data_IF_657647091185
#
_entry.id   IF_657647091185
#
_cell.length_a   1.000
_cell.length_b   1.000
_cell.length_c   1.000
_cell.angle_alpha   90.00
_cell.angle_beta   90.00
_cell.angle_gamma   90.00
#
_symmetry.space_group_name_H-M   'P 1'
#
loop_
_entity.id
_entity.type
_entity.pdbx_description
1 polymer ?
#
# COMPACT_ATOMS: atom_id res chain seq x y z
N UNK A 1 0.15 -6.89 28.32
CA UNK A 1 0.13 -5.39 28.17
C UNK A 1 0.97 -4.08 27.98
N UNK A 2 1.62 -3.70 26.59
CA UNK A 2 2.89 -3.28 26.56
C UNK A 2 3.28 -1.59 25.46
N UNK A 3 2.19 -1.74 24.67
CA UNK A 3 1.88 -1.10 23.91
C UNK A 3 1.27 0.28 23.28
N UNK A 4 -0.22 0.36 24.36
CA UNK A 4 -1.26 1.12 24.40
C UNK A 4 -1.74 0.74 22.86
N UNK A 5 -1.30 -0.31 21.97
CA UNK A 5 -2.38 -0.55 20.85
C UNK A 5 -4.16 -1.36 20.70
N UNK A 6 -4.98 -0.92 20.72
CA UNK A 6 -6.36 -1.46 21.06
C UNK A 6 -6.86 -1.64 19.90
N UNK A 7 -7.69 -2.91 19.49
CA UNK A 7 -8.09 -3.18 18.71
C UNK A 7 -9.46 -3.23 18.75
N UNK A 8 -10.48 -2.74 18.04
CA UNK A 8 -11.56 -2.18 18.28
C UNK A 8 -12.62 -3.73 17.96
N UNK A 9 -11.97 -4.43 17.41
CA UNK A 9 -12.81 -6.28 17.07
C UNK A 9 -11.43 -7.07 16.74
N UNK A 10 -11.69 -7.94 16.93
CA UNK A 10 -10.99 -9.52 16.96
C UNK A 10 -12.13 -10.40 16.48
N UNK A 11 -11.42 -10.67 15.08
CA UNK A 11 -12.01 -11.77 14.43
C UNK A 11 -11.14 -13.50 14.02
N UNK A 12 -11.25 -14.28 14.51
CA UNK A 12 -10.75 -15.52 14.40
C UNK A 12 -11.47 -16.56 13.77
N UNK A 13 -11.40 -17.32 13.02
CA UNK A 13 -11.59 -18.17 12.38
C UNK A 13 -10.55 -19.50 12.58
N UNK A 14 -11.17 -20.59 12.91
CA UNK A 14 -10.46 -21.77 13.46
C UNK A 14 -10.66 -22.98 12.22
N UNK A 15 -11.11 -22.23 11.11
CA UNK A 15 -11.87 -23.63 10.12
C UNK A 15 -10.58 -24.15 9.37
N UNK A 16 -10.22 -25.03 8.72
CA UNK A 16 -9.68 -25.38 7.73
C UNK A 16 -10.05 -24.97 6.07
N UNK A 17 -9.11 -24.91 5.19
CA UNK A 17 -8.79 -24.24 4.04
C UNK A 17 -9.71 -25.51 2.98
N UNK A 18 -9.97 -26.56 3.33
CA UNK A 18 -10.64 -27.36 2.62
C UNK A 18 -12.42 -27.74 3.20
N UNK A 19 -12.45 -26.64 4.39
CA UNK A 19 -14.26 -26.85 5.10
C UNK A 19 -14.61 -25.94 4.19
N UNK A 20 -13.99 -24.53 3.54
CA UNK A 20 -14.20 -23.49 2.37
C UNK A 20 -15.65 -22.93 3.66
N UNK A 21 -15.33 -22.51 4.36
CA UNK A 21 -16.33 -21.63 5.04
C UNK A 21 -16.30 -20.42 4.51
N UNK A 22 -17.56 -19.31 4.65
CA UNK A 22 -17.59 -18.20 4.40
C UNK A 22 -16.92 -17.12 5.46
N UNK A 23 -16.82 -17.95 6.79
CA UNK A 23 -16.03 -17.06 7.52
C UNK A 23 -14.04 -17.09 7.28
N UNK A 24 -13.82 -18.03 6.30
CA UNK A 24 -12.64 -18.00 6.23
C UNK A 24 -12.05 -17.50 5.10
N UNK A 25 -11.13 -16.52 5.37
CA UNK A 25 -10.09 -15.62 4.06
C UNK A 25 -10.10 -16.95 3.16
N UNK A 26 -10.41 -16.23 1.63
CA UNK A 26 -10.89 -14.83 1.23
C UNK A 26 -12.08 -14.66 1.28
N UNK A 27 -12.89 -15.60 1.64
CA UNK A 27 -14.20 -15.04 2.05
C UNK A 27 -14.62 -13.82 3.52
N UNK A 28 -15.44 -13.22 3.26
CA UNK A 28 -15.67 -12.13 3.87
C UNK A 28 -16.74 -12.35 4.85
N UNK A 29 -17.32 -13.33 5.19
CA UNK A 29 -18.25 -13.80 6.53
C UNK A 29 -18.11 -13.51 7.78
N UNK A 30 -16.89 -13.12 8.34
CA UNK A 30 -16.16 -12.39 9.49
C UNK A 30 -16.21 -11.15 9.68
N UNK A 31 -16.35 -10.49 8.29
CA UNK A 31 -16.16 -9.07 8.38
C UNK A 31 -17.81 -8.62 7.74
N UNK A 32 -18.85 -9.19 7.56
CA UNK A 32 -19.97 -8.14 7.03
C UNK A 32 -20.70 -7.42 7.60
N UNK A 33 -20.18 -7.25 9.07
CA UNK A 33 -20.73 -5.86 9.59
C UNK A 33 -19.70 -4.67 9.14
N UNK A 34 -18.76 -4.98 8.05
CA UNK A 34 -17.95 -3.26 7.99
C UNK A 34 -18.02 -3.19 6.83
N UNK A 35 -19.45 -3.94 6.19
CA UNK A 35 -20.00 -3.77 4.44
C UNK A 35 -21.35 -3.01 4.59
N UNK A 36 -22.06 -2.58 5.62
CA UNK A 36 -23.28 -1.95 5.85
C UNK A 36 -22.92 -0.31 5.07
N UNK A 37 -21.96 0.10 4.91
CA UNK A 37 -21.70 1.95 4.55
C UNK A 37 -21.32 2.70 5.86
N UNK A 38 -21.41 2.32 7.00
CA UNK A 38 -20.17 2.82 7.73
C UNK A 38 -19.44 3.09 7.63
N UNK A 39 -18.37 2.41 6.74
CA UNK A 39 -16.98 2.26 6.74
C UNK A 39 -16.53 2.57 4.93
N UNK A 40 -15.88 3.65 5.15
CA UNK A 40 -15.33 3.81 3.93
C UNK A 40 -14.25 2.84 3.14
N UNK A 41 -14.35 1.51 3.55
CA UNK A 41 -14.11 0.45 2.41
C UNK A 41 -13.31 0.77 1.33
N UNK A 42 -13.36 1.80 0.38
CA UNK A 42 -12.39 1.75 -0.71
C UNK A 42 -10.95 2.95 -0.46
N UNK A 43 -11.07 3.15 0.80
CA UNK A 43 -9.84 3.75 1.48
C UNK A 43 -9.19 3.08 2.51
N UNK A 44 -10.22 1.72 3.24
CA UNK A 44 -9.33 0.80 3.66
C UNK A 44 -8.07 0.28 3.50
N UNK A 45 -7.81 -0.45 4.38
CA UNK A 45 -6.81 -1.47 3.90
C UNK A 45 -7.04 -3.22 4.67
N UNK A 46 -6.68 -4.33 3.95
CA UNK A 46 -6.45 -4.88 4.39
C UNK A 46 -4.51 -5.69 4.59
N UNK A 47 -4.02 -5.88 5.71
CA UNK A 47 -2.21 -5.89 6.11
C UNK A 47 -2.40 -7.37 5.89
N UNK A 48 -1.38 -7.87 5.43
CA UNK A 48 -1.36 -9.92 5.69
C UNK A 48 -0.51 -10.31 4.39
N UNK A 49 0.42 -11.61 4.97
CA UNK A 49 1.81 -11.80 4.71
C UNK A 49 0.86 -13.11 3.06
N UNK A 50 -0.34 -12.97 3.11
CA UNK A 50 -0.92 -14.41 2.42
C UNK A 50 -1.47 -14.07 1.05
N UNK A 51 -1.68 -14.45 0.06
CA UNK A 51 -2.26 -14.36 -1.07
C UNK A 51 -3.47 -14.00 -1.03
N UNK A 52 -4.07 -14.63 0.36
CA UNK A 52 -5.23 -14.90 0.80
C UNK A 52 -5.85 -13.81 1.59
N UNK A 53 -5.04 -12.66 1.98
CA UNK A 53 -5.53 -11.73 2.73
C UNK A 53 -5.31 -10.44 1.57
N UNK A 54 -5.04 -10.49 0.19
CA UNK A 54 -5.10 -9.48 -0.92
C UNK A 54 -6.24 -10.06 -1.62
N UNK A 55 -6.78 -11.00 -1.60
CA UNK A 55 -8.07 -11.80 -1.79
C UNK A 55 -9.04 -11.50 -1.28
N UNK A 56 -8.73 -11.20 -0.24
CA UNK A 56 -10.04 -10.62 1.14
C UNK A 56 -10.45 -8.76 1.16
N UNK A 57 -8.60 -8.50 0.84
CA UNK A 57 -9.34 -7.48 0.43
C UNK A 57 -10.12 -6.62 -0.97
N UNK A 58 -9.68 -7.50 -1.76
CA UNK A 58 -10.75 -7.44 -3.17
C UNK A 58 -12.08 -7.86 -2.80
N UNK A 59 -12.33 -8.62 -2.15
CA UNK A 59 -13.59 -9.21 -2.23
C UNK A 59 -14.70 -8.37 -0.88
N UNK A 60 -13.41 -7.58 0.10
CA UNK A 60 -14.62 -6.36 0.42
C UNK A 60 -14.74 -5.33 -0.18
N UNK A 61 -13.51 -4.91 -1.29
CA UNK A 61 -13.94 -3.67 -2.09
C UNK A 61 -12.66 -2.89 -1.13
N UNK A 62 -11.75 -2.83 -1.13
CA UNK A 62 -10.54 -2.48 0.16
C UNK A 62 -9.50 -2.34 -0.82
N UNK A 63 -8.17 -2.16 -0.59
CA UNK A 63 -7.42 -1.94 -0.75
C UNK A 63 -6.38 -2.81 -0.18
N UNK A 64 -5.32 -3.64 -0.51
CA UNK A 64 -4.27 -4.37 0.03
C UNK A 64 -2.21 -4.06 0.27
N UNK A 65 -2.04 -4.50 1.27
CA UNK A 65 -0.66 -3.75 1.40
C UNK A 65 -0.07 -5.54 2.18
N UNK A 66 0.82 -5.96 0.80
CA UNK A 66 1.14 -7.67 1.00
C UNK A 66 2.58 -7.23 1.84
N UNK A 67 2.74 -8.19 2.87
CA UNK A 67 3.88 -8.32 3.71
C UNK A 67 4.90 -9.34 3.13
N UNK A 68 5.37 -8.77 1.83
CA UNK A 68 6.57 -10.16 1.10
C UNK A 68 7.33 -9.32 1.10
N UNK A 69 8.75 -10.37 0.65
CA UNK A 69 10.28 -9.40 -0.13
C UNK A 69 9.87 -9.15 -1.28
N UNK A 70 8.98 -10.22 -1.96
CA UNK A 70 9.14 -10.09 -3.54
C UNK A 70 7.60 -9.92 -3.69
N UNK A 71 6.92 -9.20 -5.20
CA UNK A 71 5.68 -9.35 -5.85
C UNK A 71 5.67 -10.25 -6.40
N UNK A 72 4.75 -11.12 -5.73
CA UNK A 72 4.24 -12.27 -6.66
C UNK A 72 3.36 -11.70 -8.34
N UNK A 73 3.67 -13.14 -9.32
CA UNK A 73 3.12 -12.44 -10.68
C UNK A 73 1.94 -12.19 -10.84
N UNK A 74 1.08 -12.84 -9.98
CA UNK A 74 -0.31 -12.47 -9.91
C UNK A 74 -0.87 -12.02 -8.79
N UNK A 75 -0.61 -10.87 -8.02
CA UNK A 75 -0.95 -9.91 -7.24
C UNK A 75 -2.26 -9.33 -7.61
N UNK A 76 -3.10 -8.81 -6.96
CA UNK A 76 -4.26 -8.02 -7.18
C UNK A 76 -3.57 -6.68 -7.71
N UNK A 77 -4.84 -5.76 -8.38
CA UNK A 77 -3.88 -4.25 -8.81
C UNK A 77 -4.27 -3.06 -7.51
N UNK A 78 -4.93 -4.18 -7.09
CA UNK A 78 -5.66 -3.67 -5.62
C UNK A 78 -4.23 -2.75 -4.33
N UNK A 79 -3.37 -4.20 -4.79
CA UNK A 79 -2.12 -4.38 -3.23
C UNK A 79 -1.35 -3.06 -3.74
N UNK A 80 -1.20 -2.12 -3.24
CA UNK A 80 -0.81 -0.44 -3.48
C UNK A 80 0.78 -0.50 -2.81
N UNK A 81 1.16 -1.90 -1.86
CA UNK A 81 2.87 -1.62 -1.22
C UNK A 81 2.77 -3.31 -1.03
N UNK A 82 3.86 -3.88 -1.42
CA UNK A 82 4.12 -4.90 -0.80
C UNK A 82 6.02 -4.68 -0.43
N UNK A 83 5.94 -4.93 0.74
CA UNK A 83 7.33 -4.49 1.84
C UNK A 83 7.33 -5.85 2.88
N UNK A 84 8.62 -5.86 3.79
CA UNK A 84 8.52 -6.73 4.94
C UNK A 84 8.36 -5.64 6.02
N UNK A 85 8.69 -4.12 5.42
CA UNK A 85 9.10 -2.90 6.80
C UNK A 85 7.64 -2.31 7.33
N UNK A 86 7.52 -2.57 8.81
CA UNK A 86 6.37 -1.54 9.41
C UNK A 86 6.63 0.10 9.07
N UNK A 87 7.92 0.23 9.06
CA UNK A 87 8.21 1.84 8.47
C UNK A 87 7.60 2.34 7.55
N UNK A 88 7.94 1.52 6.19
CA UNK A 88 7.21 1.79 5.11
C UNK A 88 5.88 1.41 5.01
N UNK A 89 5.45 0.78 5.77
CA UNK A 89 3.72 0.40 5.81
C UNK A 89 3.20 1.69 6.60
N UNK A 90 3.88 2.17 7.91
CA UNK A 90 3.15 3.62 8.55
C UNK A 90 3.31 4.63 7.44
N UNK A 91 4.77 4.49 7.08
CA UNK A 91 4.93 6.23 6.26
C UNK A 91 3.99 6.28 5.06
N UNK A 92 3.46 4.77 4.03
CA UNK A 92 2.35 5.11 3.15
C UNK A 92 1.35 5.33 3.28
N UNK A 93 0.63 4.78 4.85
CA UNK A 93 -0.36 5.06 5.16
C UNK A 93 -0.59 6.51 6.03
N UNK A 94 0.11 6.69 6.87
CA UNK A 94 0.88 8.07 7.50
C UNK A 94 0.36 9.34 6.76
N UNK A 95 1.45 9.38 5.65
CA UNK A 95 1.64 10.50 4.57
C UNK A 95 1.16 10.27 3.40
N UNK A 96 -0.02 11.00 2.82
CA UNK A 96 -0.41 10.88 1.47
C UNK A 96 1.05 11.74 0.77
N UNK A 97 1.17 10.49 -0.22
CA UNK A 97 2.66 11.32 -1.02
C UNK A 97 2.34 13.29 -1.25
N UNK A 98 3.44 13.60 -0.51
CA UNK A 98 3.40 15.33 -1.04
C UNK A 98 4.30 14.91 -2.51
N UNK A 99 3.68 14.70 -3.71
CA UNK A 99 4.62 14.94 -4.70
C UNK A 99 4.30 15.72 -5.38
N UNK A 100 5.13 16.33 -6.14
CA UNK A 100 4.89 17.65 -7.05
C UNK A 100 5.60 16.73 -8.22
N UNK A 101 5.13 16.97 -9.41
CA UNK A 101 5.67 17.18 -10.76
C UNK A 101 5.75 18.23 -11.51
N UNK A 102 6.74 18.37 -12.52
CA UNK A 102 6.80 20.06 -13.29
C UNK A 102 7.32 19.80 -14.90
N UNK A 103 6.84 19.67 -15.63
CA UNK A 103 7.08 20.14 -16.60
C UNK A 103 7.42 21.21 -17.43
N UNK A 104 8.63 21.38 -18.34
CA UNK A 104 8.67 22.78 -19.10
C UNK A 104 9.39 22.26 -20.34
N UNK A 105 8.13 22.46 -21.59
CA UNK A 105 9.44 22.32 -22.75
C UNK A 105 9.25 23.73 -23.44
N UNK A 106 10.62 23.72 -23.96
CA UNK A 106 10.64 24.52 -24.96
C UNK A 106 11.21 24.42 -26.18
N UNK A 107 11.66 25.25 -27.04
CA UNK A 107 12.37 24.94 -28.15
C UNK A 107 13.77 24.59 -27.97
N UNK A 108 14.68 24.89 -26.74
CA UNK A 108 15.86 25.40 -26.60
C UNK A 108 15.88 24.30 -25.42
N UNK A 109 15.04 24.12 -24.38
CA UNK A 109 15.01 22.83 -23.36
C UNK A 109 14.19 22.43 -23.26
N UNK A 110 14.42 21.10 -22.66
CA UNK A 110 13.19 20.28 -21.67
C UNK A 110 13.94 19.95 -20.85
N UNK A 111 12.70 20.44 -19.59
CA UNK A 111 12.95 19.90 -17.92
C UNK A 111 11.98 19.77 -17.63
N UNK A 112 12.19 18.12 -16.72
CA UNK A 112 11.65 18.23 -15.79
C UNK A 112 12.06 17.27 -14.47
N UNK A 113 11.07 17.91 -13.59
CA UNK A 113 11.37 17.92 -12.33
C UNK A 113 10.25 16.88 -11.22
N UNK A 114 10.56 15.78 -10.80
CA UNK A 114 10.00 15.19 -9.82
C UNK A 114 10.53 15.42 -8.73
N UNK A 115 9.36 15.53 -7.54
CA UNK A 115 9.52 15.82 -6.23
C UNK A 115 8.69 14.84 -4.80
N UNK A 116 9.44 14.56 -4.55
CA UNK A 116 8.34 13.81 -2.82
C UNK A 116 9.36 13.93 -1.91
N UNK A 117 8.26 15.03 -1.34
CA UNK A 117 9.35 15.41 0.45
C UNK A 117 9.15 14.16 1.24
N UNK A 118 8.23 13.48 0.74
CA UNK A 118 8.19 12.56 2.19
C UNK A 118 9.17 10.95 1.40
N UNK A 119 10.30 11.54 0.70
CA UNK A 119 11.05 10.59 0.05
C UNK A 119 11.86 10.05 0.88
N UNK A 120 13.17 9.26 0.30
CA UNK A 120 14.44 8.85 0.99
C UNK A 120 15.43 9.33 1.16
N UNK A 121 15.08 10.44 0.34
CA UNK A 121 16.44 11.44 0.30
C UNK A 121 17.57 10.82 -0.51
N UNK A 122 17.06 10.20 -1.38
CA UNK A 122 17.63 9.58 -2.34
C UNK A 122 17.42 11.03 -3.76
N UNK A 123 18.46 11.05 -4.33
CA UNK A 123 18.32 12.17 -5.87
C UNK A 123 18.52 11.11 -7.11
N UNK A 124 17.94 11.28 -7.76
CA UNK A 124 18.79 11.25 -9.65
C UNK A 124 18.96 12.28 -10.55
N UNK A 125 19.87 13.24 -10.96
CA UNK A 125 19.67 14.89 -11.62
C UNK A 125 20.89 14.24 -12.65
N UNK A 126 20.27 14.41 -13.59
CA UNK A 126 20.67 14.34 -15.40
C UNK A 126 20.33 15.32 -16.10
N UNK A 127 20.97 16.52 -15.74
CA UNK A 127 20.90 17.88 -16.55
C UNK A 127 21.60 17.78 -18.12
N UNK A 128 22.41 16.84 -17.99
CA UNK A 128 23.38 17.06 -19.43
C UNK A 128 24.70 18.00 -18.73
N UNK A 129 24.52 18.80 -17.97
CA UNK A 129 25.63 19.57 -17.72
C UNK A 129 26.58 19.08 -16.49
N UNK A 130 27.62 18.51 -16.36
CA UNK A 130 27.95 17.71 -15.11
C UNK A 130 28.07 18.29 -13.61
N UNK A 131 28.70 19.52 -14.03
CA UNK A 131 28.55 21.06 -13.04
C UNK A 131 27.47 21.20 -12.43
N UNK A 132 26.07 20.93 -13.22
CA UNK A 132 24.79 21.29 -12.29
C UNK A 132 24.52 19.99 -11.71
N UNK A 133 24.95 18.19 -12.53
CA UNK A 133 24.33 17.10 -11.58
C UNK A 133 25.27 17.21 -10.24
N UNK A 134 26.22 17.87 -10.40
CA UNK A 134 27.05 17.57 -9.05
C UNK A 134 26.53 19.13 -7.68
N UNK A 135 25.66 19.79 -8.55
CA UNK A 135 25.57 20.60 -7.63
C UNK A 135 24.03 20.58 -7.03
N UNK A 136 23.49 19.98 -7.29
CA UNK A 136 21.95 19.74 -6.88
C UNK A 136 21.91 17.89 -6.67
#
# INVERSE_FOLDING_TARGET
EGEEIFFAKIHIDRSFEHENLPTRKPATGMLLEYMNGEYDLENSFVIGDRLTDVKLADNLGCKSIFISKSKPESISDSCLLVTVSWDEIYRFLRYPERKTEIQRDTKETKIHISLNLDGSGHSKIETGLGFFDHML
#
